data_IF_457001973721
#
_entry.id   IF_457001973721
#
_cell.length_a   1.000
_cell.length_b   1.000
_cell.length_c   1.000
_cell.angle_alpha   90.00
_cell.angle_beta   90.00
_cell.angle_gamma   90.00
#
_symmetry.space_group_name_H-M   'P 1'
#
loop_
_entity.id
_entity.type
_entity.pdbx_description
1 polymer ?
#
# COMPACT_ATOMS: atom_id res chain seq x y z
N UNK A 1 -18.52 -13.96 15.29
CA UNK A 1 -17.08 -13.98 15.48
C UNK A 1 -16.00 -14.73 14.45
N UNK A 2 -15.78 -13.79 13.50
CA UNK A 2 -15.17 -14.90 12.28
C UNK A 2 -13.90 -13.81 12.08
N UNK A 3 -12.62 -14.26 12.64
CA UNK A 3 -11.34 -14.10 12.60
C UNK A 3 -10.46 -15.38 13.05
N UNK A 4 -11.00 -16.39 13.73
CA UNK A 4 -10.56 -17.53 14.22
C UNK A 4 -9.39 -16.89 14.42
N UNK A 5 -8.69 -16.45 15.44
CA UNK A 5 -7.63 -15.67 15.85
C UNK A 5 -6.67 -14.92 15.19
N UNK A 6 -6.98 -14.92 13.71
CA UNK A 6 -5.60 -14.33 12.71
C UNK A 6 -5.19 -13.27 13.12
N UNK A 7 -5.92 -12.36 14.08
CA UNK A 7 -5.47 -11.29 14.61
C UNK A 7 -4.19 -11.20 15.57
N UNK A 8 -4.00 -12.50 16.16
CA UNK A 8 -3.06 -13.26 16.70
C UNK A 8 -1.81 -13.50 16.39
N UNK A 9 -1.54 -13.91 15.24
CA UNK A 9 -0.70 -14.23 14.20
C UNK A 9 -0.74 -13.24 13.04
N UNK A 10 -0.48 -11.68 13.27
CA UNK A 10 -0.04 -10.77 12.49
C UNK A 10 0.51 -9.76 13.00
N UNK A 11 1.95 -9.22 12.81
CA UNK A 11 2.40 -8.54 13.70
C UNK A 11 1.90 -6.83 13.26
N UNK A 12 1.60 -6.45 14.08
CA UNK A 12 0.86 -4.93 14.23
C UNK A 12 1.91 -3.76 14.86
N UNK A 13 2.47 -3.24 13.87
CA UNK A 13 3.22 -1.97 14.87
C UNK A 13 2.74 -0.38 14.63
N UNK A 14 2.98 0.38 15.40
CA UNK A 14 2.28 1.83 15.39
C UNK A 14 3.79 2.62 15.01
N UNK A 15 4.17 3.02 14.14
CA UNK A 15 5.17 4.30 13.74
C UNK A 15 4.60 4.85 13.00
N UNK A 16 5.92 6.33 12.47
CA UNK A 16 5.17 7.19 12.14
C UNK A 16 6.19 6.76 10.57
N UNK A 17 4.85 6.81 9.47
CA UNK A 17 5.24 6.14 8.55
C UNK A 17 5.97 6.59 7.41
N UNK A 18 6.64 8.22 7.98
CA UNK A 18 7.54 8.80 7.06
C UNK A 18 9.11 8.15 7.59
N UNK A 19 9.36 8.48 8.97
CA UNK A 19 10.53 7.67 9.57
C UNK A 19 10.88 6.26 8.84
N UNK A 20 9.80 5.41 8.89
CA UNK A 20 9.64 4.59 8.17
C UNK A 20 10.32 3.74 7.17
N UNK A 21 9.64 4.81 6.09
CA UNK A 21 9.30 4.43 4.94
C UNK A 21 11.10 4.93 4.28
N UNK A 22 11.37 6.23 4.83
CA UNK A 22 13.17 6.81 4.83
C UNK A 22 14.07 5.48 4.73
N UNK A 23 13.79 4.79 5.74
CA UNK A 23 14.59 3.46 6.18
C UNK A 23 14.61 2.89 5.94
N UNK A 24 13.29 2.59 4.66
CA UNK A 24 13.63 0.92 4.01
C UNK A 24 14.25 1.14 2.50
N UNK A 25 14.75 -0.10 2.12
CA UNK A 25 15.37 -0.25 0.69
C UNK A 25 14.55 -1.24 -0.01
N UNK A 26 13.31 -1.76 0.86
CA UNK A 26 12.55 -2.44 -0.57
C UNK A 26 11.13 -1.61 -1.35
N UNK A 27 11.26 -1.94 -2.45
CA UNK A 27 10.37 -1.26 -3.16
C UNK A 27 9.13 -1.14 -2.47
N UNK A 28 8.63 0.12 -2.81
CA UNK A 28 7.12 0.73 -2.49
C UNK A 28 6.49 1.02 -3.38
N UNK A 29 5.22 -0.14 -3.43
CA UNK A 29 4.04 0.01 -3.86
C UNK A 29 2.96 1.16 -3.52
N UNK A 30 2.59 1.71 -4.49
CA UNK A 30 1.37 3.32 -3.64
C UNK A 30 0.10 2.66 -4.51
N UNK A 31 -0.84 2.53 -3.34
CA UNK A 31 -2.32 2.20 -4.00
C UNK A 31 -2.62 3.47 -4.93
N UNK A 32 -2.53 4.03 -5.61
CA UNK A 32 -3.28 4.99 -6.23
C UNK A 32 -3.93 5.19 -7.75
N UNK A 33 -5.08 6.10 -7.64
CA UNK A 33 -6.01 6.06 -8.93
C UNK A 33 -5.34 6.19 -10.41
N UNK A 34 -3.92 6.90 -10.20
CA UNK A 34 -3.41 7.00 -11.13
C UNK A 34 -2.55 5.86 -11.43
N UNK A 35 -2.21 4.50 -11.02
CA UNK A 35 -1.18 3.68 -11.22
C UNK A 35 -1.79 2.27 -12.02
N UNK A 36 -0.58 1.62 -12.76
CA UNK A 36 -0.68 0.72 -13.28
C UNK A 36 -1.67 -0.26 -12.64
N UNK A 37 -2.13 -0.96 -13.00
CA UNK A 37 -3.26 -2.02 -12.85
C UNK A 37 -2.17 -3.33 -12.23
N UNK A 38 -3.11 -3.52 -10.89
CA UNK A 38 -2.62 -4.33 -10.12
C UNK A 38 -2.34 -5.62 -10.79
N UNK A 39 -3.73 -6.35 -11.96
CA UNK A 39 -3.79 -7.44 -12.25
C UNK A 39 -2.64 -7.10 -13.29
N UNK A 40 -1.76 -6.12 -14.19
CA UNK A 40 -0.80 -6.01 -14.64
C UNK A 40 0.47 -5.64 -14.09
N UNK A 41 0.59 -5.97 -12.60
CA UNK A 41 2.05 -5.57 -11.82
C UNK A 41 2.36 -6.40 -11.55
N UNK A 42 3.54 -6.70 -11.92
CA UNK A 42 4.33 -7.82 -11.17
C UNK A 42 4.97 -7.78 -10.13
N UNK A 43 4.62 -8.28 -9.00
CA UNK A 43 5.10 -8.40 -7.79
C UNK A 43 6.61 -9.38 -7.41
N UNK A 44 7.91 -9.18 -8.15
CA UNK A 44 8.64 -9.91 -8.07
C UNK A 44 9.83 -9.91 -6.84
N UNK A 45 9.53 -9.21 -5.90
CA UNK A 45 10.37 -9.17 -4.87
C UNK A 45 9.86 -8.96 -3.91
N UNK A 46 9.83 -8.94 -2.32
CA UNK A 46 9.73 -8.46 -1.22
C UNK A 46 9.35 -6.73 -1.16
N UNK A 47 8.07 -6.36 -1.15
CA UNK A 47 7.70 -5.29 -1.09
C UNK A 47 7.13 -4.33 -0.57
N UNK A 48 6.53 -3.28 0.12
CA UNK A 48 5.75 -2.91 1.05
C UNK A 48 4.75 -1.92 0.24
N UNK A 49 3.45 -2.36 0.69
CA UNK A 49 2.25 -2.18 0.00
C UNK A 49 1.92 -0.80 0.91
N UNK A 50 1.43 0.40 0.19
CA UNK A 50 0.79 1.72 0.77
C UNK A 50 -0.41 1.62 0.74
N UNK A 51 -1.20 2.05 1.14
CA UNK A 51 -2.63 1.88 1.20
C UNK A 51 -3.06 3.17 1.59
N UNK A 52 -3.76 4.57 0.79
CA UNK A 52 -4.26 5.76 1.57
C UNK A 52 -5.22 5.67 2.35
N UNK A 53 -5.82 6.51 2.62
CA UNK A 53 -7.40 6.49 3.17
C UNK A 53 -8.09 6.57 2.53
N UNK A 54 -9.30 6.19 2.38
CA UNK A 54 -10.46 6.44 1.46
C UNK A 54 -11.28 7.63 0.50
N UNK A 55 -10.94 8.90 1.96
CA UNK A 55 -11.50 10.15 1.00
C UNK A 55 -10.32 10.87 0.35
N UNK A 56 -9.17 10.61 1.34
CA UNK A 56 -7.96 11.61 0.69
C UNK A 56 -6.99 10.94 0.08
N UNK A 57 -6.72 9.96 -0.30
CA UNK A 57 -5.68 8.82 -0.47
C UNK A 57 -4.60 8.58 -0.26
N UNK A 58 -3.33 8.73 -0.55
CA UNK A 58 -2.02 8.68 -0.04
C UNK A 58 -2.17 10.66 0.48
N UNK A 59 -1.20 10.72 1.04
CA UNK A 59 -0.62 12.14 1.71
C UNK A 59 0.34 12.27 0.88
N UNK A 60 0.49 13.74 0.60
CA UNK A 60 1.33 14.21 -0.25
C UNK A 60 3.08 14.10 0.01
N UNK A 61 3.43 13.38 1.17
CA UNK A 61 4.55 13.95 1.67
C UNK A 61 5.21 12.73 1.81
N UNK A 62 4.70 11.47 1.44
CA UNK A 62 4.54 9.96 1.46
C UNK A 62 4.89 9.91 -0.43
N UNK A 63 4.54 10.37 -1.00
CA UNK A 63 4.32 9.95 -2.57
C UNK A 63 5.93 10.18 -2.95
N UNK A 64 7.39 10.46 -2.62
CA UNK A 64 8.18 10.59 -2.68
C UNK A 64 9.01 9.39 -2.48
N UNK A 65 8.26 8.71 -1.49
CA UNK A 65 8.45 7.13 -1.02
C UNK A 65 8.01 6.09 -1.85
N UNK A 66 7.03 6.44 -2.98
CA UNK A 66 6.56 5.56 -3.67
C UNK A 66 7.19 5.04 -5.14
N UNK A 67 7.56 3.75 -5.09
CA UNK A 67 8.42 3.73 -6.31
C UNK A 67 7.62 3.50 -7.39
N UNK A 68 6.73 2.88 -7.06
CA UNK A 68 5.68 2.19 -8.09
C UNK A 68 4.31 2.25 -7.86
N UNK A 69 3.80 3.36 -8.18
CA UNK A 69 2.44 3.51 -8.08
C UNK A 69 1.29 2.34 -8.76
N UNK A 70 0.50 1.95 -8.33
CA UNK A 70 -0.44 1.08 -8.56
C UNK A 70 -1.68 1.81 -8.05
N UNK A 71 -3.02 0.93 -9.69
CA UNK A 71 -3.99 1.22 -9.21
C UNK A 71 -4.88 0.21 -9.10
N UNK A 72 -6.18 -0.27 -8.08
CA UNK A 72 -6.93 -1.04 -8.11
C UNK A 72 -8.13 -1.24 -8.94
N UNK A 73 -8.30 -1.79 -9.91
CA UNK A 73 -9.68 -1.24 -11.02
C UNK A 73 -10.40 -1.79 -9.82
N UNK A 74 -11.72 -0.53 -10.25
CA UNK A 74 -13.06 -0.82 -9.54
C UNK A 74 -13.99 -1.56 -10.56
N UNK A 75 -14.48 -3.05 -10.00
CA UNK A 75 -15.81 -2.71 -10.79
C UNK A 75 -16.57 -1.64 -10.92
N UNK A 76 -16.69 -0.52 -11.02
CA UNK A 76 -17.48 0.32 -10.35
C UNK A 76 -18.60 1.11 -11.62
N UNK A 77 -19.30 -0.30 -12.21
CA UNK A 77 -20.11 0.47 -13.44
C UNK A 77 -21.57 0.52 -12.32
N UNK A 78 -22.05 1.38 -12.17
CA UNK A 78 -23.32 1.85 -11.59
C UNK A 78 -24.19 3.02 -12.59
#
# INVERSE_FOLDING_TARGET
>A
QATMGSFLRVNIWYEDLTAFLAKQTMPVLGALLNGQSVYATKIDQPSLLIIGNESKGIREHLLPYINQPISIPGNGGA
#
